data_IF_123222202363
#
_entry.id   IF_123222202363
#
_cell.length_a   1.000
_cell.length_b   1.000
_cell.length_c   1.000
_cell.angle_alpha   90.00
_cell.angle_beta   90.00
_cell.angle_gamma   90.00
#
_symmetry.space_group_name_H-M   'P 1'
#
loop_
_entity.id
_entity.type
_entity.pdbx_description
1 polymer ?
#
# COMPACT_ATOMS: atom_id res chain seq x y z
N UNK A 1 2.80 55.44 11.57
CA UNK A 1 3.43 55.14 10.45
C UNK A 1 4.34 53.95 10.64
N UNK A 2 3.39 52.95 9.87
CA UNK A 2 4.58 51.49 10.18
C UNK A 2 4.92 51.00 9.19
N UNK A 3 6.33 50.75 9.55
CA UNK A 3 7.46 50.43 8.59
C UNK A 3 7.20 48.97 8.13
N UNK A 4 6.51 48.77 6.88
CA UNK A 4 6.51 47.34 6.07
C UNK A 4 7.58 46.97 5.55
N UNK A 5 8.52 46.10 6.32
CA UNK A 5 9.54 45.41 5.68
C UNK A 5 9.54 44.37 4.69
N UNK A 6 10.28 44.53 3.62
CA UNK A 6 10.01 43.75 2.10
C UNK A 6 10.52 42.54 2.46
N UNK A 7 9.65 41.57 1.71
CA UNK A 7 9.32 40.46 1.76
C UNK A 7 11.19 39.67 1.69
N UNK A 8 11.35 39.24 2.40
CA UNK A 8 12.71 38.18 2.62
C UNK A 8 12.70 37.28 1.42
N UNK A 9 13.63 37.41 0.97
CA UNK A 9 13.75 36.04 -0.18
C UNK A 9 14.29 34.75 0.60
N UNK A 10 13.71 33.91 0.52
CA UNK A 10 14.14 32.00 1.28
C UNK A 10 15.36 32.14 0.45
N UNK A 11 16.41 31.60 1.31
CA UNK A 11 17.63 31.34 1.18
C UNK A 11 17.93 30.14 -0.10
N UNK A 12 18.05 29.98 -1.08
CA UNK A 12 18.40 29.41 -2.16
C UNK A 12 18.73 28.37 -1.56
N UNK A 13 18.35 27.02 -1.22
CA UNK A 13 18.35 25.87 -0.74
C UNK A 13 19.20 25.43 -2.12
N UNK A 14 20.28 24.84 -2.01
CA UNK A 14 21.01 24.22 -2.89
C UNK A 14 20.24 22.98 -3.42
N UNK A 15 20.25 22.92 -4.70
CA UNK A 15 19.25 21.56 -4.99
C UNK A 15 20.61 20.25 -4.85
N UNK A 16 20.14 19.40 -3.87
CA UNK A 16 21.00 17.95 -3.92
C UNK A 16 21.78 17.25 -4.97
N UNK A 17 21.07 17.83 -6.37
CA UNK A 17 21.84 17.28 -7.53
C UNK A 17 23.48 18.29 -7.96
N UNK A 18 23.02 19.24 -7.49
CA UNK A 18 24.35 20.21 -7.70
C UNK A 18 25.71 19.89 -7.36
N UNK A 19 25.35 19.27 -5.64
CA UNK A 19 26.00 18.85 -4.78
C UNK A 19 26.97 17.37 -5.49
N UNK A 20 25.74 16.37 -5.60
CA UNK A 20 26.24 15.13 -6.32
C UNK A 20 27.02 15.19 -7.30
N UNK A 21 26.80 16.16 -8.87
CA UNK A 21 27.51 16.74 -9.86
C UNK A 21 28.93 17.54 -9.62
N UNK A 22 28.59 18.55 -8.46
CA UNK A 22 30.65 19.03 -8.27
C UNK A 22 31.07 17.73 -7.38
N UNK A 23 30.48 17.05 -6.87
CA UNK A 23 31.66 15.42 -6.25
C UNK A 23 32.31 14.82 -7.28
N UNK A 24 30.60 14.16 -8.11
CA UNK A 24 31.41 13.70 -9.27
C UNK A 24 32.32 14.13 -10.27
N UNK A 25 32.01 15.87 -10.72
CA UNK A 25 32.79 16.33 -11.26
C UNK A 25 34.93 16.35 -10.60
N UNK A 26 34.42 16.46 -9.32
CA UNK A 26 36.20 16.72 -8.42
C UNK A 26 36.47 15.24 -7.96
N UNK A 27 35.52 14.24 -8.37
CA UNK A 27 36.25 12.54 -7.72
C UNK A 27 36.53 12.20 -9.01
N UNK A 28 36.10 12.43 -10.42
CA UNK A 28 36.70 11.96 -12.17
C UNK A 28 38.18 13.06 -12.04
N UNK A 29 37.96 14.44 -11.95
CA UNK A 29 39.52 14.83 -12.09
C UNK A 29 40.18 14.36 -11.17
N UNK A 30 40.00 13.97 -10.11
CA UNK A 30 41.32 13.35 -8.63
C UNK A 30 41.97 12.00 -9.36
N UNK A 31 41.06 11.30 -9.68
CA UNK A 31 41.09 9.91 -10.35
C UNK A 31 41.87 10.01 -11.99
N UNK A 32 41.78 10.89 -12.09
CA UNK A 32 42.00 10.94 -13.75
C UNK A 32 43.28 11.42 -13.51
N UNK A 33 43.67 12.48 -12.50
CA UNK A 33 45.46 12.96 -12.45
C UNK A 33 45.85 11.66 -11.80
N UNK A 34 45.55 10.97 -10.58
CA UNK A 34 46.09 9.90 -10.16
C UNK A 34 45.93 9.17 -10.92
N UNK A 35 45.36 8.53 -11.66
CA UNK A 35 45.59 7.18 -13.00
C UNK A 35 46.88 7.92 -14.06
N UNK A 36 46.90 9.13 -13.90
CA UNK A 36 47.78 9.65 -15.44
C UNK A 36 49.19 9.57 -14.89
N UNK A 37 49.24 9.96 -13.41
CA UNK A 37 50.47 9.67 -12.54
C UNK A 37 51.33 8.59 -12.31
N UNK A 38 50.02 7.38 -11.97
CA UNK A 38 50.28 6.02 -11.67
C UNK A 38 50.89 5.28 -12.73
N UNK A 39 52.06 4.42 -12.79
CA UNK A 39 53.05 3.52 -13.31
C UNK A 39 53.01 2.06 -12.94
N UNK A 40 52.27 1.03 -14.05
CA UNK A 40 52.71 -0.20 -13.17
C UNK A 40 51.23 -0.76 -12.38
N UNK A 41 51.47 -1.55 -11.98
CA UNK A 41 50.12 -2.03 -10.26
C UNK A 41 49.48 -1.14 -9.87
N UNK A 42 50.30 0.25 -9.66
CA UNK A 42 49.62 0.60 -8.94
C UNK A 42 48.34 1.79 -9.43
N UNK A 43 48.32 1.58 -11.19
CA UNK A 43 47.53 2.27 -11.39
C UNK A 43 46.23 1.60 -12.13
N UNK A 44 46.56 0.07 -11.77
CA UNK A 44 45.61 -1.54 -11.79
C UNK A 44 44.95 -1.17 -10.83
N UNK A 45 45.57 -0.70 -9.41
CA UNK A 45 45.04 -0.65 -7.94
C UNK A 45 43.54 0.42 -8.53
N UNK A 46 44.38 1.50 -8.45
CA UNK A 46 43.41 2.83 -8.66
C UNK A 46 42.22 2.34 -9.54
N UNK A 47 42.35 1.56 -10.36
CA UNK A 47 41.58 1.88 -12.08
C UNK A 47 40.05 0.80 -11.21
N UNK A 48 40.90 -0.73 -10.65
CA UNK A 48 39.84 -1.52 -9.79
C UNK A 48 39.37 -0.43 -8.49
N UNK A 49 39.39 0.48 -7.85
CA UNK A 49 38.95 0.53 -7.04
C UNK A 49 38.10 1.92 -6.88
N UNK A 50 38.37 2.64 -8.27
CA UNK A 50 37.54 3.73 -8.97
C UNK A 50 35.96 2.71 -9.67
N UNK A 51 35.99 1.93 -10.12
CA UNK A 51 34.62 1.42 -10.47
C UNK A 51 34.10 0.22 -9.51
N UNK A 52 35.08 -0.15 -8.49
CA UNK A 52 34.09 -1.17 -7.63
C UNK A 52 33.68 -0.29 -6.46
N UNK A 53 34.32 1.24 -5.98
CA UNK A 53 33.51 1.84 -5.26
C UNK A 53 32.08 2.55 -5.36
N UNK A 54 31.70 3.30 -6.62
CA UNK A 54 30.65 3.63 -6.77
C UNK A 54 29.78 2.15 -7.24
N UNK A 55 29.80 1.22 -7.50
CA UNK A 55 29.08 0.02 -7.45
C UNK A 55 28.35 -0.45 -6.05
N UNK A 56 29.43 -0.48 -5.65
CA UNK A 56 28.95 -0.95 -4.15
C UNK A 56 28.61 -0.06 -3.46
N UNK A 57 28.80 1.13 -3.41
CA UNK A 57 27.92 2.44 -2.89
C UNK A 57 26.40 2.51 -2.91
N UNK A 58 26.17 2.49 -4.72
CA UNK A 58 25.21 2.20 -5.61
C UNK A 58 24.35 0.91 -5.05
N UNK A 59 24.45 -0.15 -4.76
CA UNK A 59 24.33 -1.44 -5.03
C UNK A 59 23.40 -1.07 -3.25
N UNK A 60 24.52 -0.48 -2.62
CA UNK A 60 24.18 -0.70 -0.84
C UNK A 60 22.96 0.30 -0.94
N UNK A 61 22.84 1.44 -1.45
CA UNK A 61 22.09 2.39 -1.56
C UNK A 61 20.58 1.96 -2.36
N UNK A 62 20.44 1.33 -3.15
CA UNK A 62 19.53 0.40 -3.95
C UNK A 62 18.83 -0.80 -2.31
N UNK A 63 19.53 -1.52 -2.07
CA UNK A 63 19.32 -2.23 -1.03
C UNK A 63 18.75 -1.70 0.09
N UNK A 64 19.25 -0.28 0.72
CA UNK A 64 18.64 0.43 1.57
C UNK A 64 17.53 1.39 1.23
N UNK A 65 16.89 1.53 -0.41
CA UNK A 65 15.63 1.70 -0.68
C UNK A 65 14.87 0.84 -0.41
N UNK A 66 15.14 -0.41 -1.53
CA UNK A 66 14.29 -1.49 -1.29
C UNK A 66 13.72 -1.80 0.34
N UNK A 67 14.59 -1.97 1.27
CA UNK A 67 13.83 -2.35 2.69
C UNK A 67 13.19 -0.99 3.58
N UNK A 68 13.68 -0.10 2.54
CA UNK A 68 12.83 1.44 2.95
C UNK A 68 12.56 2.59 1.99
N UNK A 69 11.66 2.21 1.27
CA UNK A 69 11.45 2.96 0.15
C UNK A 69 10.45 4.35 0.78
N UNK A 70 10.37 4.51 1.88
CA UNK A 70 9.70 5.63 2.45
C UNK A 70 10.84 7.14 2.69
N UNK A 71 11.95 6.60 2.36
CA UNK A 71 13.37 7.29 3.03
C UNK A 71 13.18 7.94 1.53
N UNK A 72 12.83 7.79 0.30
CA UNK A 72 12.81 8.80 -0.38
C UNK A 72 12.23 10.18 -0.73
N UNK A 73 11.46 10.51 -0.16
CA UNK A 73 10.12 11.59 0.05
C UNK A 73 11.06 12.65 1.07
N UNK A 74 11.31 13.75 1.21
CA UNK A 74 11.72 15.19 2.29
C UNK A 74 10.57 15.29 2.51
N UNK A 75 10.59 15.32 4.32
CA UNK A 75 9.24 16.17 4.39
C UNK A 75 8.72 17.68 3.67
N UNK A 76 9.13 17.75 3.15
CA UNK A 76 9.12 19.20 1.93
C UNK A 76 8.07 18.86 1.10
N UNK A 77 8.29 17.87 0.74
CA UNK A 77 7.66 17.40 -0.69
C UNK A 77 5.94 16.72 -0.40
N UNK A 78 5.92 17.06 0.81
CA UNK A 78 4.38 16.52 1.44
C UNK A 78 3.65 18.10 1.47
N UNK A 79 2.36 17.57 0.73
CA UNK A 79 1.56 18.62 1.18
C UNK A 79 1.31 19.19 2.76
N UNK A 80 1.74 20.35 3.25
CA UNK A 80 1.64 20.94 4.29
C UNK A 80 0.24 20.60 5.02
N UNK A 81 -0.67 20.38 4.74
CA UNK A 81 -2.12 19.62 5.08
C UNK A 81 -2.13 18.11 5.93
N UNK A 82 -0.85 17.62 5.12
CA UNK A 82 -1.52 16.07 5.14
C UNK A 82 -0.45 15.25 6.85
N UNK A 83 -0.47 15.05 7.46
CA UNK A 83 0.46 14.47 8.44
C UNK A 83 0.89 13.07 7.96
N UNK A 84 2.78 12.87 8.03
CA UNK A 84 3.17 11.74 7.53
C UNK A 84 2.77 10.80 7.87
N UNK A 85 2.60 10.34 9.05
CA UNK A 85 1.82 9.45 9.10
C UNK A 85 0.97 8.67 8.48
N UNK A 86 -0.44 9.44 8.56
CA UNK A 86 -1.27 9.05 7.44
C UNK A 86 -0.99 8.33 6.15
N UNK A 87 0.34 9.20 5.25
CA UNK A 87 0.66 9.13 4.21
C UNK A 87 1.77 7.72 4.11
N UNK A 88 2.37 7.40 5.08
CA UNK A 88 3.47 6.48 5.37
C UNK A 88 2.60 4.89 5.60
N UNK A 89 1.43 5.03 6.30
CA UNK A 89 0.11 3.96 6.86
C UNK A 89 -0.56 3.71 5.27
N UNK A 90 -0.56 5.23 4.30
CA UNK A 90 -1.76 5.28 3.41
C UNK A 90 -0.21 3.91 2.26
N UNK A 91 0.70 4.74 2.42
CA UNK A 91 1.80 3.76 0.89
C UNK A 91 2.23 2.25 1.67
N UNK A 92 2.06 2.24 2.50
CA UNK A 92 2.41 0.63 3.14
C UNK A 92 0.94 -0.05 3.04
N UNK A 93 -0.11 0.40 3.31
CA UNK A 93 -1.29 -0.12 2.32
C UNK A 93 -1.26 -0.27 0.76
N UNK A 94 -0.99 0.51 0.15
CA UNK A 94 -0.70 0.89 -1.39
C UNK A 94 0.68 -0.39 -1.63
N UNK A 95 1.28 -0.42 -0.99
CA UNK A 95 2.22 -1.80 -1.89
C UNK A 95 1.17 -2.56 -1.44
N UNK A 96 0.17 -2.94 -1.25
CA UNK A 96 -1.08 -4.23 -1.13
C UNK A 96 -2.09 -3.60 -2.29
N UNK A 97 -2.68 -2.34 -2.64
CA UNK A 97 -3.69 -2.20 -3.47
C UNK A 97 -3.35 -1.85 -4.63
N UNK A 98 -3.58 -2.35 -5.64
CA UNK A 98 -3.77 -2.42 -7.14
C UNK A 98 -3.60 -1.19 -7.66
N UNK A 99 -2.88 -0.10 -8.28
CA UNK A 99 -2.46 1.30 -8.58
C UNK A 99 -3.54 1.80 -9.33
N UNK A 100 -4.54 -0.19 -10.36
CA UNK A 100 -5.92 0.35 -11.31
C UNK A 100 -6.66 0.85 -10.58
N UNK A 101 -6.78 0.79 -9.66
CA UNK A 101 -8.13 1.11 -8.76
C UNK A 101 -7.86 2.84 -8.40
N UNK A 102 -7.43 3.11 -8.22
CA UNK A 102 -6.66 4.41 -7.93
C UNK A 102 -7.23 5.32 -8.95
N UNK A 103 -6.63 4.78 -10.26
CA UNK A 103 -6.79 5.50 -11.62
C UNK A 103 -7.97 5.14 -12.02
N UNK A 104 -8.82 4.29 -11.75
CA UNK A 104 -10.30 4.17 -12.03
C UNK A 104 -11.44 4.89 -11.37
N UNK A 105 -11.31 5.34 -10.19
CA UNK A 105 -11.67 6.20 -9.08
C UNK A 105 -11.60 7.34 -9.50
N UNK A 106 -10.14 7.88 -9.82
CA UNK A 106 -10.29 9.23 -10.57
C UNK A 106 -10.55 9.51 -11.70
N UNK A 107 -9.72 8.84 -12.55
CA UNK A 107 -10.94 8.90 -14.05
C UNK A 107 -12.43 8.93 -13.73
N UNK A 108 -13.22 8.24 -12.92
CA UNK A 108 -14.94 8.12 -12.40
C UNK A 108 -14.82 9.69 -12.45
N UNK A 109 -14.44 9.93 -11.15
CA UNK A 109 -14.30 11.30 -10.82
C UNK A 109 -14.51 12.52 -11.85
N UNK A 110 -13.00 12.54 -12.35
CA UNK A 110 -12.46 13.36 -13.49
C UNK A 110 -13.93 13.98 -14.50
N UNK A 111 -14.22 12.61 -15.47
CA UNK A 111 -15.14 12.64 -15.98
C UNK A 111 -16.51 13.32 -15.74
N UNK A 112 -16.72 13.04 -13.95
CA UNK A 112 -17.83 13.86 -14.11
C UNK A 112 -17.56 14.93 -13.90
N UNK A 113 -16.38 15.68 -13.28
CA UNK A 113 -16.11 17.31 -13.05
C UNK A 113 -15.25 18.03 -14.04
N UNK A 114 -15.17 17.46 -15.25
CA UNK A 114 -14.26 17.94 -15.93
C UNK A 114 -15.17 19.24 -17.28
N UNK A 115 -16.16 18.47 -17.47
CA UNK A 115 -17.22 19.16 -18.36
C UNK A 115 -17.79 20.61 -17.93
N UNK A 116 -17.87 20.35 -16.38
CA UNK A 116 -18.49 21.40 -15.55
C UNK A 116 -17.28 22.48 -15.31
N UNK A 117 -16.83 22.34 -14.98
CA UNK A 117 -15.28 23.28 -14.67
C UNK A 117 -14.54 23.90 -15.98
N UNK A 118 -14.87 23.04 -17.46
CA UNK A 118 -14.82 23.91 -18.41
C UNK A 118 -15.32 24.94 -18.81
N UNK A 119 -17.05 25.17 -18.87
CA UNK A 119 -18.06 25.84 -18.72
C UNK A 119 -17.56 27.34 -18.04
N UNK A 120 -17.63 26.91 -17.04
CA UNK A 120 -17.49 28.38 -15.95
C UNK A 120 -15.92 28.22 -14.97
N UNK A 121 -14.91 28.85 -15.44
CA UNK A 121 -14.41 29.13 -14.60
C UNK A 121 -14.24 30.03 -13.42
N UNK A 122 -15.31 30.97 -13.09
CA UNK A 122 -15.69 31.76 -12.17
C UNK A 122 -16.15 30.62 -11.04
N UNK A 123 -16.67 29.57 -11.52
CA UNK A 123 -17.55 29.05 -10.34
C UNK A 123 -16.60 27.56 -10.39
N UNK A 124 -15.57 27.20 -10.58
CA UNK A 124 -15.06 26.16 -10.60
C UNK A 124 -14.53 25.63 -8.89
N UNK A 125 -14.94 26.83 -8.07
CA UNK A 125 -14.49 26.34 -6.78
C UNK A 125 -15.65 25.72 -6.14
N UNK A 126 -17.18 25.94 -7.05
CA UNK A 126 -18.24 25.83 -6.32
C UNK A 126 -18.58 24.58 -6.81
N UNK A 127 -18.47 24.30 -8.05
CA UNK A 127 -18.83 23.24 -8.53
C UNK A 127 -17.80 22.11 -7.80
N UNK A 128 -16.73 22.60 -7.73
CA UNK A 128 -15.56 21.80 -7.09
C UNK A 128 -15.90 20.94 -5.99
N UNK A 129 -16.73 21.74 -4.82
CA UNK A 129 -17.02 21.76 -4.04
C UNK A 129 -18.41 20.71 -3.75
N UNK A 130 -19.23 20.58 -4.39
CA UNK A 130 -19.87 19.99 -4.96
C UNK A 130 -19.84 18.98 -5.39
N UNK A 131 -19.18 18.52 -6.24
CA UNK A 131 -18.43 17.67 -7.01
C UNK A 131 -17.66 16.74 -5.71
N UNK A 132 -17.10 17.03 -4.59
CA UNK A 132 -16.48 16.34 -4.00
C UNK A 132 -17.60 16.15 -2.94
N UNK A 133 -18.81 17.30 -2.47
CA UNK A 133 -19.76 16.31 -1.59
C UNK A 133 -20.21 15.46 -2.59
N UNK A 134 -20.63 15.64 -3.85
CA UNK A 134 -21.57 14.15 -4.45
C UNK A 134 -20.67 12.75 -4.78
N UNK A 135 -19.20 13.06 -4.48
CA UNK A 135 -18.17 11.95 -4.51
C UNK A 135 -18.17 11.49 -3.00
N UNK A 136 -17.92 12.59 -2.06
CA UNK A 136 -17.96 11.86 -0.92
C UNK A 136 -19.04 10.89 -0.55
N UNK A 137 -20.35 11.46 -0.81
CA UNK A 137 -21.60 10.76 -1.13
C UNK A 137 -21.64 9.46 -1.72
N UNK A 138 -21.02 9.73 -2.78
CA UNK A 138 -21.12 8.39 -3.42
C UNK A 138 -19.97 7.55 -2.91
N UNK A 139 -19.29 7.53 -2.42
CA UNK A 139 -18.15 6.50 -2.16
C UNK A 139 -18.55 6.11 -0.22
N UNK A 140 -19.27 6.67 0.44
CA UNK A 140 -20.36 6.71 1.63
C UNK A 140 -21.48 5.52 1.44
N UNK A 141 -22.27 5.66 -0.09
CA UNK A 141 -22.68 4.57 -0.38
C UNK A 141 -22.07 3.36 -1.09
N UNK A 142 -20.73 3.11 -1.17
CA UNK A 142 -19.99 2.52 -1.58
C UNK A 142 -19.00 0.83 -0.33
N UNK A 143 -19.72 2.06 0.91
CA UNK A 143 -19.12 1.15 2.32
C UNK A 143 -19.78 -0.70 2.31
N UNK A 144 -19.20 -1.27 2.73
CA UNK A 144 -19.53 -2.72 2.70
C UNK A 144 -18.81 -2.32 4.07
N UNK A 145 -20.00 -3.36 5.16
CA UNK A 145 -19.60 -3.70 6.41
C UNK A 145 -20.42 -5.17 6.89
N UNK A 146 -18.79 -5.47 7.21
CA UNK A 146 -19.19 -7.07 7.76
C UNK A 146 -18.90 -7.54 9.45
N UNK A 147 -19.81 -7.75 9.72
CA UNK A 147 -19.73 -8.10 11.29
C UNK A 147 -19.05 -8.63 11.66
N UNK A 148 -17.59 -8.88 12.16
CA UNK A 148 -16.39 -9.92 12.26
C UNK A 148 -16.23 -10.21 13.72
N UNK A 149 -17.60 -9.55 14.79
CA UNK A 149 -17.77 -9.93 16.21
C UNK A 149 -17.50 -11.66 16.57
N UNK A 150 -17.98 -12.28 15.78
CA UNK A 150 -18.31 -13.73 15.89
C UNK A 150 -16.73 -14.74 16.09
N UNK A 151 -16.18 -13.80 14.82
CA UNK A 151 -14.54 -14.57 15.21
C UNK A 151 -13.58 -13.73 16.23
N UNK A 152 -13.68 -12.66 16.53
CA UNK A 152 -12.72 -12.07 16.92
C UNK A 152 -13.16 -12.06 18.43
N UNK A 153 -14.92 -12.40 18.99
CA UNK A 153 -15.46 -12.39 20.03
C UNK A 153 -15.31 -10.90 21.17
N UNK A 154 -15.39 -10.07 20.10
CA UNK A 154 -15.26 -8.62 20.43
C UNK A 154 -17.17 -8.09 19.98
N UNK A 155 -17.80 -7.87 21.10
CA UNK A 155 -19.54 -7.18 20.32
C UNK A 155 -19.30 -6.40 19.31
N UNK A 156 -19.53 -5.96 18.81
CA UNK A 156 -20.34 -4.87 17.82
C UNK A 156 -18.86 -4.76 17.03
N UNK A 157 -17.62 -5.72 17.10
CA UNK A 157 -17.04 -5.35 16.04
C UNK A 157 -17.00 -5.72 14.39
N UNK A 158 -16.82 -4.75 13.93
CA UNK A 158 -16.98 -4.80 12.65
C UNK A 158 -16.01 -4.16 11.88
N UNK A 159 -15.73 -4.65 10.01
CA UNK A 159 -14.70 -4.74 9.19
C UNK A 159 -15.46 -3.40 8.66
N UNK A 160 -15.18 -2.79 7.97
CA UNK A 160 -15.86 -1.37 6.96
C UNK A 160 -14.11 -1.07 5.84
N UNK A 161 -14.62 -1.70 4.41
CA UNK A 161 -14.18 -1.43 3.37
C UNK A 161 -14.92 -0.77 2.09
N UNK A 162 -14.32 0.75 1.39
CA UNK A 162 -14.55 0.92 0.25
C UNK A 162 -14.62 -0.36 -0.60
N UNK A 163 -15.71 -0.54 -1.38
CA UNK A 163 -16.32 -1.71 -2.23
C UNK A 163 -15.71 -0.59 -4.03
N UNK A 164 -15.05 -1.66 -4.71
CA UNK A 164 -15.01 -0.82 -6.47
C UNK A 164 -15.61 -2.39 -7.05
N UNK A 165 -15.65 -1.74 -8.18
CA UNK A 165 -16.35 -2.56 -9.31
C UNK A 165 -15.39 -3.50 -9.79
N UNK A 166 -14.03 -3.02 -9.69
CA UNK A 166 -13.41 -3.37 -10.20
C UNK A 166 -12.24 -4.67 -8.83
N UNK A 167 -12.81 -4.35 -7.84
CA UNK A 167 -12.26 -5.44 -6.81
C UNK A 167 -12.94 -6.80 -7.42
N UNK A 168 -11.81 -7.64 -7.16
CA UNK A 168 -12.06 -9.20 -6.92
C UNK A 168 -12.19 -9.82 -5.43
N UNK A 169 -12.68 -10.98 -5.98
CA UNK A 169 -12.77 -11.74 -4.32
C UNK A 169 -11.87 -11.98 -3.53
N UNK A 170 -10.90 -12.28 -4.27
CA UNK A 170 -9.47 -12.70 -3.78
C UNK A 170 -8.67 -11.95 -3.06
N UNK A 171 -8.47 -10.31 -3.45
CA UNK A 171 -8.31 -9.28 -3.03
C UNK A 171 -8.90 -8.67 -2.01
N UNK A 172 -10.27 -8.75 -2.30
CA UNK A 172 -10.67 -8.47 -0.94
C UNK A 172 -10.76 -9.36 0.30
N UNK A 173 -10.81 -10.57 0.04
CA UNK A 173 -10.82 -11.62 1.38
C UNK A 173 -9.61 -11.62 1.81
N UNK A 174 -8.27 -11.07 1.07
CA UNK A 174 -6.80 -10.93 1.60
C UNK A 174 -6.92 -9.91 2.19
N UNK A 175 -7.67 -8.49 1.63
CA UNK A 175 -7.62 -7.25 2.96
C UNK A 175 -8.42 -7.39 4.15
N UNK A 176 -9.47 -8.19 3.73
CA UNK A 176 -10.12 -8.31 5.12
C UNK A 176 -9.34 -9.45 6.24
N UNK A 177 -8.56 -9.95 5.77
CA UNK A 177 -7.77 -10.84 6.51
C UNK A 177 -6.71 -10.18 7.21
N UNK A 178 -6.18 -9.29 6.30
CA UNK A 178 -4.90 -8.76 6.51
C UNK A 178 -5.19 -7.66 7.95
N UNK A 179 -6.43 -6.97 7.63
CA UNK A 179 -6.77 -5.89 8.58
C UNK A 179 -7.19 -6.19 9.66
N UNK A 180 -8.36 -7.43 9.20
CA UNK A 180 -9.36 -7.16 10.82
C UNK A 180 -9.28 -8.92 11.25
N UNK A 181 -8.26 -9.96 10.75
CA UNK A 181 -8.77 -11.12 10.89
C UNK A 181 -7.40 -11.66 10.83
N UNK A 182 -6.21 -11.17 11.09
CA UNK A 182 -4.90 -11.31 11.49
C UNK A 182 -4.56 -12.02 12.81
N UNK A 183 -4.29 -12.91 13.09
CA UNK A 183 -4.27 -13.70 14.54
C UNK A 183 -5.37 -14.41 15.11
N UNK A 184 -6.55 -14.15 14.01
CA UNK A 184 -7.90 -14.80 15.05
C UNK A 184 -8.02 -16.28 13.93
N UNK A 185 -7.34 -16.13 12.17
CA UNK A 185 -7.54 -17.19 11.81
C UNK A 185 -6.45 -17.06 10.63
N UNK A 186 -6.26 -18.18 10.08
CA UNK A 186 -4.96 -18.79 9.39
C UNK A 186 -5.31 -18.30 7.93
N UNK A 187 -4.08 -17.56 7.21
CA UNK A 187 -4.12 -16.83 5.95
C UNK A 187 -4.82 -18.11 5.00
N UNK A 188 -5.38 -17.96 4.07
CA UNK A 188 -5.78 -18.34 2.76
C UNK A 188 -6.60 -19.72 2.98
N UNK A 189 -7.23 -19.38 4.36
CA UNK A 189 -8.24 -20.82 4.70
C UNK A 189 -9.49 -19.97 4.53
N UNK A 190 -10.20 -19.63 3.55
CA UNK A 190 -11.50 -19.13 3.25
C UNK A 190 -12.23 -20.05 3.28
N UNK A 191 -13.39 -20.33 3.67
CA UNK A 191 -13.94 -21.72 2.98
C UNK A 191 -13.77 -22.92 3.50
N UNK A 192 -13.00 -23.21 4.69
CA UNK A 192 -12.53 -24.25 5.70
C UNK A 192 -12.42 -24.06 7.24
N UNK A 193 -11.71 -22.78 7.48
CA UNK A 193 -11.57 -22.39 8.60
C UNK A 193 -12.88 -21.42 8.83
N UNK A 194 -12.80 -20.75 7.60
CA UNK A 194 -14.29 -18.96 8.10
C UNK A 194 -15.07 -19.38 7.25
N UNK A 195 -15.75 -18.53 7.09
CA UNK A 195 -16.65 -18.06 5.89
C UNK A 195 -17.73 -16.81 6.20
N UNK A 196 -17.62 -16.18 4.94
CA UNK A 196 -18.67 -15.11 4.76
C UNK A 196 -20.51 -15.61 5.28
N UNK A 197 -21.41 -15.03 6.00
CA UNK A 197 -22.45 -15.18 6.01
C UNK A 197 -23.60 -14.31 5.63
N UNK A 198 -23.94 -14.26 4.46
CA UNK A 198 -25.43 -12.83 4.43
C UNK A 198 -26.21 -12.81 5.22
N UNK A 199 -26.48 -11.88 6.12
CA UNK A 199 -27.26 -12.03 7.26
C UNK A 199 -28.73 -11.80 7.23
N UNK A 200 -28.81 -11.67 5.53
CA UNK A 200 -30.28 -11.38 5.06
C UNK A 200 -30.61 -12.84 4.90
N UNK A 201 -30.06 -13.65 3.79
CA UNK A 201 -30.71 -14.72 3.17
C UNK A 201 -29.96 -16.20 4.22
N UNK A 202 -29.33 -15.95 5.40
CA UNK A 202 -28.48 -17.06 5.72
C UNK A 202 -27.42 -17.56 5.12
N UNK A 203 -27.36 -16.96 4.14
CA UNK A 203 -26.70 -18.32 2.80
C UNK A 203 -25.03 -18.12 3.31
N UNK A 204 -24.70 -19.39 3.56
CA UNK A 204 -22.80 -18.89 3.64
C UNK A 204 -22.30 -19.11 1.85
N UNK A 205 -21.51 -17.78 2.24
CA UNK A 205 -20.73 -17.86 0.84
C UNK A 205 -19.23 -18.95 0.61
N UNK A 206 -19.79 -20.38 0.11
CA UNK A 206 -18.53 -21.17 0.53
C UNK A 206 -17.50 -20.75 -0.59
N UNK A 207 -18.42 -20.37 -1.71
CA UNK A 207 -17.89 -20.72 -3.19
C UNK A 207 -17.33 -19.61 -3.63
N UNK A 208 -16.33 -19.53 -2.53
CA UNK A 208 -15.43 -18.08 -3.00
C UNK A 208 -14.03 -18.09 -2.39
N UNK A 209 -13.15 -17.27 -2.83
CA UNK A 209 -11.54 -17.17 -2.61
C UNK A 209 -10.77 -18.59 -2.85
N UNK A 210 -9.53 -19.11 -2.19
CA UNK A 210 -9.16 -19.84 -2.35
C UNK A 210 -9.53 -21.39 -2.40
N UNK A 211 -10.55 -22.04 -2.16
CA UNK A 211 -11.66 -22.72 -2.08
C UNK A 211 -12.34 -23.07 -4.01
N UNK A 212 -12.70 -21.67 -4.23
CA UNK A 212 -13.49 -21.82 -5.69
C UNK A 212 -12.53 -22.07 -6.42
N UNK A 213 -11.22 -21.24 -6.42
CA UNK A 213 -10.28 -20.85 -7.25
C UNK A 213 -9.46 -22.46 -7.74
N UNK A 214 -9.23 -23.55 -6.55
CA UNK A 214 -8.62 -24.65 -6.59
C UNK A 214 -9.64 -25.70 -7.69
N UNK A 215 -10.90 -25.28 -7.08
CA UNK A 215 -11.74 -26.60 -7.82
C UNK A 215 -11.92 -25.99 -9.27
N UNK A 216 -11.56 -24.95 -9.51
CA UNK A 216 -11.40 -24.27 -10.96
C UNK A 216 -10.85 -24.35 -12.03
N UNK A 217 -9.25 -24.85 -11.13
CA UNK A 217 -7.89 -24.42 -11.67
C UNK A 217 -6.88 -23.46 -11.52
N UNK A 218 -7.54 -22.35 -10.85
CA UNK A 218 -7.13 -21.03 -10.97
C UNK A 218 -6.65 -21.22 -9.31
N UNK A 219 -5.19 -20.01 -9.48
CA UNK A 219 -4.50 -19.45 -8.64
C UNK A 219 -5.35 -19.11 -7.51
N UNK A 220 -6.01 -17.99 -7.94
CA UNK A 220 -6.76 -16.95 -7.42
C UNK A 220 -7.97 -16.81 -7.83
N UNK A 221 -9.20 -15.98 -7.01
CA UNK A 221 -10.60 -15.37 -7.27
C UNK A 221 -10.53 -14.48 -8.00
N UNK A 222 -10.78 -14.51 -9.27
CA UNK A 222 -10.47 -13.05 -9.83
C UNK A 222 -11.55 -12.86 -10.17
N UNK A 223 -12.72 -13.50 -10.18
CA UNK A 223 -14.44 -12.54 -10.15
C UNK A 223 -14.34 -11.27 -9.37
N UNK A 224 -15.13 -10.46 -10.16
CA UNK A 224 -15.54 -9.24 -8.89
C UNK A 224 -16.42 -9.77 -8.23
N UNK A 225 -16.47 -8.87 -6.91
CA UNK A 225 -17.30 -8.89 -6.16
C UNK A 225 -18.80 -8.64 -6.12
N UNK A 226 -18.90 -7.86 -7.04
CA UNK A 226 -20.59 -7.55 -7.87
C UNK A 226 -21.29 -9.38 -8.55
N UNK A 227 -19.99 -9.37 -9.12
CA UNK A 227 -19.70 -11.33 -9.79
C UNK A 227 -20.64 -12.10 -9.13
N UNK A 228 -20.32 -12.34 -8.04
CA UNK A 228 -20.34 -12.95 -6.88
C UNK A 228 -21.47 -12.58 -5.77
N UNK A 229 -22.41 -11.59 -6.62
CA UNK A 229 -23.46 -10.94 -5.60
C UNK A 229 -23.16 -10.20 -4.78
N UNK A 230 -21.90 -10.06 -4.06
CA UNK A 230 -21.43 -9.28 -2.77
C UNK A 230 -21.26 -7.50 -3.53
N UNK A 231 -22.47 -6.70 -2.77
CA UNK A 231 -22.70 -5.48 -2.78
C UNK A 231 -22.22 -4.70 -1.81
N UNK A 232 -22.34 -3.19 -2.05
CA UNK A 232 -21.93 -2.45 -0.60
C UNK A 232 -23.36 -2.52 0.28
N UNK A 233 -24.32 -2.88 -0.25
CA UNK A 233 -25.68 -3.17 0.23
C UNK A 233 -25.87 -4.60 1.48
N UNK A 234 -24.68 -5.10 0.94
CA UNK A 234 -24.81 -6.69 1.78
C UNK A 234 -24.49 -6.37 3.02
N UNK A 235 -25.27 -7.37 4.09
CA UNK A 235 -24.96 -7.48 5.36
C UNK A 235 -24.60 -9.14 5.79
N UNK A 236 -22.87 -8.79 5.85
CA UNK A 236 -21.89 -10.09 5.76
C UNK A 236 -21.34 -10.07 7.07
N UNK A 237 -21.31 -11.14 7.85
CA UNK A 237 -20.69 -11.73 8.97
C UNK A 237 -19.61 -12.74 8.74
N UNK A 238 -18.60 -12.62 9.22
CA UNK A 238 -17.78 -13.45 9.09
C UNK A 238 -17.97 -14.34 10.31
N UNK A 239 -17.55 -15.79 9.64
CA UNK A 239 -18.29 -16.98 11.12
C UNK A 239 -17.15 -17.96 10.81
N UNK A 240 -17.03 -18.19 12.30
CA UNK A 240 -15.76 -19.63 12.20
C UNK A 240 -16.79 -20.86 11.67
N UNK A 241 -16.08 -21.43 10.47
CA UNK A 241 -16.60 -22.92 10.54
C UNK A 241 -15.68 -24.02 11.72
N UNK A 242 -16.95 -24.54 12.24
CA UNK A 242 -16.61 -25.40 13.20
C UNK A 242 -15.95 -26.54 12.90
N UNK A 243 -14.67 -26.60 12.47
CA UNK A 243 -13.94 -27.59 12.17
C UNK A 243 -13.81 -28.44 13.45
N UNK A 244 -13.83 -29.81 13.47
CA UNK A 244 -13.59 -30.73 14.66
C UNK A 244 -12.24 -30.65 14.83
N UNK A 245 -12.09 -30.06 16.27
CA UNK A 245 -10.68 -29.53 16.00
C UNK A 245 -9.87 -31.07 16.74
N UNK A 246 -9.19 -31.16 15.24
CA UNK A 246 -7.89 -32.02 15.42
C UNK A 246 -7.31 -31.39 16.46
N UNK A 247 -6.88 -31.92 17.80
CA UNK A 247 -5.87 -31.27 18.31
C UNK A 247 -4.28 -31.53 17.74
N UNK A 248 -4.15 -30.26 17.41
CA UNK A 248 -2.51 -29.55 17.42
C UNK A 248 -1.64 -30.54 18.24
N UNK A 249 -1.21 -31.02 17.40
CA UNK A 249 0.22 -31.65 18.49
C UNK A 249 1.00 -30.30 19.08
N UNK A 250 0.72 -30.27 20.31
CA UNK A 250 1.53 -29.20 20.86
C UNK A 250 2.99 -29.49 20.33
N UNK A 251 3.62 -27.97 20.27
CA UNK A 251 4.62 -28.07 19.44
C UNK A 251 5.59 -28.70 21.17
N UNK A 252 5.94 -29.91 21.15
CA UNK A 252 6.71 -30.75 22.14
C UNK A 252 7.71 -29.58 22.82
N UNK A 253 7.86 -29.45 24.10
CA UNK A 253 8.85 -28.87 24.90
C UNK A 253 9.94 -29.30 24.24
N UNK A 254 11.10 -28.42 24.01
CA UNK A 254 12.22 -28.91 23.99
C UNK A 254 12.40 -29.97 24.81
N UNK A 255 13.02 -30.95 24.74
CA UNK A 255 13.23 -32.31 25.66
C UNK A 255 14.78 -31.64 26.39
N UNK A 256 14.80 -31.62 27.60
CA UNK A 256 15.90 -31.23 28.08
C UNK A 256 16.79 -32.17 28.19
N UNK A 257 17.75 -31.80 27.16
CA UNK A 257 19.15 -32.91 27.36
C UNK A 257 19.81 -33.15 28.94
N UNK A 258 19.40 -34.39 29.56
CA UNK A 258 19.97 -34.38 30.70
C UNK A 258 21.16 -34.91 30.32
N UNK A 259 22.72 -33.80 30.39
CA UNK A 259 24.19 -34.84 30.14
C UNK A 259 24.07 -35.00 31.27
N UNK A 260 24.66 -36.79 31.55
CA UNK A 260 25.54 -37.21 32.43
C UNK A 260 26.86 -37.06 32.16
#
# INVERSE_FOLDING_TARGET
MASELPPGHPPRVLNPLWIIALFLGLSETTVGIAAAESSGWVQGLLAVFAVSFPLLVSTVFFLILWQRPEVLYAPGDFPEHVPISTYVDGMRRRAAHDPDIIQAVVNDTLRVVLPAALESPSDASDVLEEAMATAEQALAERVLTIDISPITKAPGDAYRCTVFSTQTVSGFLDALWADALDGFVRPFRYGRDWVLVDRQSKRQLRDLGSDWARKNGMESDERLLSGVGITPASHLVAVRLDTPRHPFPHPTEPRATAHN
#
